data_IF_639534274373
#
_entry.id   IF_639534274373
#
_cell.length_a   1.000
_cell.length_b   1.000
_cell.length_c   1.000
_cell.angle_alpha   90.00
_cell.angle_beta   90.00
_cell.angle_gamma   90.00
#
_symmetry.space_group_name_H-M   'P 1'
#
loop_
_entity.id
_entity.type
_entity.pdbx_description
1 polymer ?
#
# COMPACT_ATOMS: atom_id res chain seq x y z
N UNK A 1 41.78 -0.98 -3.37
CA UNK A 1 40.19 -1.26 -2.61
C UNK A 1 39.21 -0.23 -2.07
N UNK A 2 38.34 0.21 -2.65
CA UNK A 2 37.62 1.44 -1.85
C UNK A 2 36.26 0.13 -1.97
N UNK A 3 35.26 0.30 -0.33
CA UNK A 3 34.30 -0.76 -0.39
C UNK A 3 33.41 -0.03 -0.41
N UNK A 4 32.72 -0.81 -1.39
CA UNK A 4 31.14 -1.24 -2.13
C UNK A 4 30.35 -0.57 -1.11
N UNK A 5 29.71 0.26 -1.19
CA UNK A 5 28.69 0.89 -0.20
C UNK A 5 27.48 -0.07 -0.38
N UNK A 6 26.81 -0.37 0.94
CA UNK A 6 25.59 -1.48 1.17
C UNK A 6 24.51 -0.40 0.13
N UNK A 7 23.62 -1.11 -0.31
CA UNK A 7 22.49 -0.59 -1.02
C UNK A 7 21.18 0.29 0.22
N UNK A 8 20.62 1.01 0.12
CA UNK A 8 19.77 1.73 1.02
C UNK A 8 18.84 1.47 0.08
N UNK A 9 18.07 0.67 0.94
CA UNK A 9 15.93 0.62 0.22
C UNK A 9 15.44 1.76 1.15
N UNK A 10 14.56 2.56 -0.52
CA UNK A 10 13.79 3.35 -0.17
C UNK A 10 12.69 2.78 -0.50
N UNK A 11 11.60 2.24 0.58
CA UNK A 11 10.00 2.11 0.36
C UNK A 11 9.46 3.71 -0.15
N UNK A 12 8.91 4.23 -1.21
CA UNK A 12 7.75 4.65 -1.49
C UNK A 12 6.45 4.64 -1.11
N UNK A 13 5.97 5.00 -0.25
CA UNK A 13 4.18 5.40 -0.01
C UNK A 13 4.10 6.38 -0.54
N UNK A 14 2.93 6.68 -1.73
CA UNK A 14 2.23 7.38 -2.30
C UNK A 14 1.64 8.50 -1.27
N UNK A 15 2.72 9.11 -0.41
CA UNK A 15 1.94 10.53 0.32
C UNK A 15 2.72 10.94 0.61
N UNK A 16 2.29 12.41 -0.09
CA UNK A 16 2.26 14.28 -0.22
C UNK A 16 3.77 14.45 -0.05
N UNK A 17 4.45 14.93 -0.43
CA UNK A 17 5.58 16.13 -0.39
C UNK A 17 5.56 16.99 0.95
N UNK A 18 6.13 17.06 1.72
CA UNK A 18 5.98 17.84 3.14
C UNK A 18 5.53 19.28 2.94
N UNK A 19 4.99 19.68 1.81
CA UNK A 19 4.15 20.69 1.62
C UNK A 19 2.58 20.03 1.78
N UNK A 20 2.00 21.17 2.41
CA UNK A 20 0.55 21.15 2.43
C UNK A 20 0.27 20.70 1.41
N UNK A 21 -0.56 20.07 0.20
CA UNK A 21 -1.07 20.15 -0.86
C UNK A 21 -2.59 20.11 -0.68
N UNK A 22 -3.30 21.19 -1.26
CA UNK A 22 -4.07 21.33 -1.44
C UNK A 22 -4.92 20.44 -1.85
N UNK A 23 -6.35 19.43 -1.67
CA UNK A 23 -6.85 18.87 -2.48
C UNK A 23 -7.45 18.92 -3.71
N UNK A 24 -7.02 18.42 -4.88
CA UNK A 24 -7.15 17.88 -6.15
C UNK A 24 -8.81 17.58 -6.36
N UNK A 25 -9.32 19.26 -6.86
CA UNK A 25 -10.64 18.75 -7.15
C UNK A 25 -10.79 18.11 -8.11
N UNK A 26 -10.95 16.88 -8.10
CA UNK A 26 -11.72 15.77 -9.38
C UNK A 26 -12.58 16.31 -10.10
N UNK A 27 -12.43 17.15 -11.33
CA UNK A 27 -12.75 17.50 -12.75
C UNK A 27 -13.32 16.37 -13.13
N UNK A 28 -14.92 16.29 -12.87
CA UNK A 28 -15.67 15.53 -14.07
C UNK A 28 -15.69 15.52 -15.36
N UNK A 29 -15.83 14.71 -16.50
CA UNK A 29 -16.08 15.54 -17.61
C UNK A 29 -17.57 15.49 -18.42
N UNK A 30 -17.64 17.28 -18.45
CA UNK A 30 -18.65 17.67 -19.39
C UNK A 30 -18.06 19.25 -20.18
N UNK A 31 -18.52 18.94 -21.28
CA UNK A 31 -18.04 19.96 -21.82
C UNK A 31 -17.73 21.28 -21.92
N UNK A 32 -17.27 22.39 -22.65
CA UNK A 32 -17.08 23.68 -22.13
C UNK A 32 -18.22 24.32 -21.54
N UNK A 33 -17.02 25.64 -20.58
CA UNK A 33 -17.17 26.52 -19.92
C UNK A 33 -15.86 26.93 -20.30
N UNK A 34 -15.49 28.34 -20.05
CA UNK A 34 -14.44 28.89 -20.19
C UNK A 34 -13.79 28.51 -19.15
N UNK A 35 -12.18 28.38 -18.74
CA UNK A 35 -11.66 29.11 -17.63
C UNK A 35 -10.58 30.14 -18.54
N UNK A 36 -10.94 31.67 -18.25
CA UNK A 36 -10.21 32.58 -17.88
C UNK A 36 -8.82 31.95 -17.80
N UNK A 37 -7.88 32.67 -18.72
CA UNK A 37 -6.51 32.77 -18.30
C UNK A 37 -6.99 34.44 -17.42
N UNK A 38 -6.64 34.14 -16.77
CA UNK A 38 -5.17 35.17 -15.76
C UNK A 38 -5.18 34.82 -13.97
N UNK A 39 -3.80 34.77 -13.69
CA UNK A 39 -3.81 35.49 -12.69
C UNK A 39 -3.71 34.20 -11.05
N UNK A 40 -2.97 33.41 -10.92
CA UNK A 40 -2.38 33.37 -10.13
C UNK A 40 -0.72 32.75 -10.03
N UNK A 41 -0.33 33.26 -11.23
CA UNK A 41 1.47 33.45 -11.25
C UNK A 41 1.76 34.08 -10.07
N UNK A 42 1.38 32.87 -8.54
CA UNK A 42 2.25 33.44 -6.80
C UNK A 42 3.91 34.10 -7.50
N UNK A 43 3.65 35.25 -6.94
CA UNK A 43 5.02 35.67 -6.95
C UNK A 43 6.02 35.14 -6.13
N UNK A 44 7.07 34.18 -7.17
CA UNK A 44 8.09 33.04 -6.81
C UNK A 44 9.22 33.64 -6.81
N UNK A 45 9.21 34.02 -5.87
CA UNK A 45 10.27 35.69 -4.88
C UNK A 45 10.81 34.36 -4.01
N UNK A 46 10.89 33.20 -3.20
CA UNK A 46 11.81 32.40 -2.65
C UNK A 46 12.27 30.72 -3.19
N UNK A 47 13.34 30.23 -2.86
CA UNK A 47 13.92 28.87 -3.57
C UNK A 47 12.71 27.85 -2.52
N UNK A 48 12.15 28.38 -1.67
CA UNK A 48 11.00 27.67 -1.36
C UNK A 48 9.78 27.34 -1.92
N UNK A 49 9.60 28.27 -2.39
CA UNK A 49 8.52 28.45 -3.54
C UNK A 49 8.58 27.92 -4.77
N UNK A 50 9.60 27.56 -5.74
CA UNK A 50 10.13 27.05 -6.95
C UNK A 50 10.26 25.91 -6.16
N UNK A 51 10.55 24.88 -5.18
CA UNK A 51 10.72 23.91 -4.98
C UNK A 51 9.16 23.72 -4.47
N UNK A 52 8.10 24.46 -3.86
CA UNK A 52 6.76 23.74 -3.47
C UNK A 52 6.35 23.74 -4.89
N UNK A 53 6.21 24.57 -6.17
CA UNK A 53 5.58 24.29 -7.24
C UNK A 53 6.11 23.44 -7.68
N UNK A 54 7.23 23.17 -8.30
CA UNK A 54 7.89 21.72 -8.62
C UNK A 54 7.85 20.72 -8.24
N UNK A 55 7.57 20.43 -6.72
CA UNK A 55 6.73 19.11 -6.03
C UNK A 55 5.43 19.25 -6.22
N UNK A 56 4.53 20.24 -6.25
CA UNK A 56 3.50 20.47 -6.80
C UNK A 56 3.40 19.61 -8.46
N UNK A 57 3.69 20.40 -9.08
CA UNK A 57 3.96 19.48 -10.32
C UNK A 57 4.37 18.13 -10.54
N UNK A 58 5.21 17.72 -9.85
CA UNK A 58 5.77 16.13 -10.22
C UNK A 58 4.35 15.56 -9.50
N UNK A 59 3.50 15.54 -8.53
CA UNK A 59 2.38 15.38 -8.25
C UNK A 59 1.85 15.22 -9.02
N UNK A 60 1.04 16.72 -9.57
CA UNK A 60 -0.26 17.19 -10.59
C UNK A 60 0.11 16.03 -11.90
N UNK A 61 0.90 16.04 -12.47
CA UNK A 61 1.45 15.85 -13.71
C UNK A 61 2.31 14.42 -13.90
N UNK A 62 2.51 13.94 -12.78
CA UNK A 62 2.84 12.15 -12.58
C UNK A 62 4.09 12.31 -12.99
N UNK A 63 5.66 13.06 -13.13
CA UNK A 63 6.52 13.61 -13.84
C UNK A 63 7.46 12.48 -13.01
N UNK A 64 8.52 12.22 -14.06
CA UNK A 64 9.40 10.51 -13.40
C UNK A 64 10.37 11.86 -12.36
N UNK A 65 10.96 11.27 -11.73
CA UNK A 65 12.61 12.36 -10.70
C UNK A 65 13.11 13.15 -11.99
N UNK A 66 13.20 11.80 -13.04
CA UNK A 66 14.20 12.41 -14.44
C UNK A 66 13.58 13.86 -14.75
N UNK A 67 12.36 13.58 -14.99
CA UNK A 67 11.77 14.86 -15.28
C UNK A 67 12.15 16.18 -14.53
N UNK A 68 11.25 15.61 -13.39
CA UNK A 68 11.91 16.78 -12.28
C UNK A 68 13.40 17.02 -12.09
N UNK A 69 14.14 16.30 -12.47
CA UNK A 69 15.74 16.62 -12.37
C UNK A 69 15.92 17.54 -13.40
N UNK A 70 15.56 17.39 -14.47
CA UNK A 70 16.10 18.14 -15.69
C UNK A 70 14.98 19.45 -16.05
N UNK A 71 14.51 19.65 -15.04
CA UNK A 71 13.56 20.82 -14.77
C UNK A 71 14.36 21.51 -14.05
N UNK A 72 14.89 21.22 -13.28
CA UNK A 72 15.84 21.58 -11.80
C UNK A 72 16.89 22.37 -12.32
N UNK A 73 17.85 21.40 -13.23
CA UNK A 73 19.20 21.44 -14.07
C UNK A 73 18.72 23.03 -14.56
N UNK A 74 17.36 23.02 -15.52
CA UNK A 74 16.95 24.26 -16.86
C UNK A 74 16.96 25.56 -15.52
N UNK A 75 16.19 25.39 -14.67
CA UNK A 75 15.98 26.37 -13.72
C UNK A 75 16.98 26.94 -12.58
N UNK A 76 17.77 25.82 -12.65
CA UNK A 76 19.31 26.67 -12.37
C UNK A 76 20.26 27.35 -13.65
N UNK A 77 19.92 26.76 -14.49
CA UNK A 77 20.68 27.71 -15.71
C UNK A 77 20.19 28.65 -16.10
N UNK A 78 19.17 28.94 -15.38
CA UNK A 78 18.27 30.52 -15.19
C UNK A 78 18.71 31.24 -14.62
N UNK A 79 20.02 30.43 -13.68
CA UNK A 79 20.36 31.46 -12.41
C UNK A 79 19.15 31.75 -11.02
N UNK A 80 18.77 30.25 -10.76
CA UNK A 80 17.95 30.33 -9.58
C UNK A 80 18.55 29.20 -8.86
N UNK A 81 19.32 29.29 -7.05
CA UNK A 81 19.86 28.32 -6.23
C UNK A 81 18.15 27.65 -5.76
N UNK A 82 18.47 26.63 -6.49
CA UNK A 82 17.61 25.19 -6.14
C UNK A 82 18.61 24.05 -6.23
N UNK A 83 18.31 22.97 -5.91
CA UNK A 83 19.22 21.61 -5.70
C UNK A 83 18.43 20.67 -6.93
N UNK A 84 19.97 20.55 -7.32
CA UNK A 84 19.38 19.69 -8.82
C UNK A 84 18.49 18.42 -8.29
N UNK A 85 19.14 17.44 -7.20
CA UNK A 85 18.56 16.53 -7.03
C UNK A 85 17.14 16.35 -6.93
N UNK A 86 16.24 16.08 -7.37
CA UNK A 86 14.82 15.47 -7.14
C UNK A 86 13.72 15.33 -5.70
N UNK A 87 15.28 14.14 -5.42
CA UNK A 87 14.92 13.83 -3.94
C UNK A 87 15.11 15.09 -2.93
N UNK A 88 15.95 16.27 -3.39
CA UNK A 88 16.16 17.24 -1.71
C UNK A 88 14.84 17.98 -2.31
N UNK A 89 14.72 18.26 -3.53
CA UNK A 89 13.39 19.08 -4.20
C UNK A 89 11.90 18.85 -3.27
N UNK A 90 11.44 17.40 -3.66
CA UNK A 90 10.47 16.54 -3.13
C UNK A 90 10.57 16.30 -1.80
N UNK A 91 11.99 17.14 -1.20
CA UNK A 91 12.19 16.81 0.44
C UNK A 91 11.84 15.40 1.27
N UNK A 92 11.58 14.23 0.02
CA UNK A 92 11.88 12.60 0.46
C UNK A 92 12.87 12.60 1.80
N UNK A 93 11.89 12.49 2.88
CA UNK A 93 12.59 11.97 4.13
C UNK A 93 13.22 10.59 3.78
N UNK A 94 14.62 10.91 4.20
CA UNK A 94 15.10 9.22 3.99
C UNK A 94 14.64 9.08 5.30
N UNK A 95 13.93 8.14 5.48
CA UNK A 95 13.42 7.25 6.78
C UNK A 95 14.02 6.21 6.77
N UNK A 96 15.60 6.09 6.84
CA UNK A 96 16.06 5.00 6.79
C UNK A 96 14.91 4.02 7.86
N UNK A 97 15.04 2.79 6.97
CA UNK A 97 14.49 1.52 7.57
C UNK A 97 15.96 1.06 8.31
N UNK A 98 15.81 1.48 9.38
CA UNK A 98 16.87 1.39 10.68
C UNK A 98 16.49 0.15 10.96
N UNK A 99 17.59 -0.91 10.88
CA UNK A 99 17.61 -2.49 11.53
C UNK A 99 16.42 -3.47 11.70
N UNK A 100 15.25 -2.46 11.56
CA UNK A 100 13.94 -3.52 10.73
C UNK A 100 13.52 -3.30 9.55
N UNK A 101 13.76 -4.71 8.98
CA UNK A 101 12.84 -5.12 7.96
C UNK A 101 11.57 -5.21 7.58
N UNK A 102 11.34 -4.47 8.99
CA UNK A 102 9.72 -4.02 8.89
C UNK A 102 9.31 -2.92 9.52
N UNK A 103 8.20 -2.22 9.18
CA UNK A 103 7.78 -0.94 9.73
C UNK A 103 5.93 -0.90 9.73
N UNK A 104 5.61 -0.75 10.79
CA UNK A 104 4.10 -0.66 11.04
C UNK A 104 3.94 1.19 10.81
N UNK A 105 3.17 1.34 10.36
CA UNK A 105 2.19 3.09 9.69
C UNK A 105 1.58 3.03 10.39
N UNK A 106 0.72 2.19 11.27
CA UNK A 106 -1.11 1.94 12.05
C UNK A 106 -1.74 1.90 10.86
N UNK A 107 -3.14 1.21 11.13
CA UNK A 107 -3.79 0.96 10.60
C UNK A 107 -5.23 1.98 10.99
N UNK A 108 -5.06 2.42 11.96
CA UNK A 108 -6.04 3.81 12.75
C UNK A 108 -5.66 5.26 11.80
N UNK A 109 -4.01 5.41 11.68
CA UNK A 109 -4.09 6.62 11.14
C UNK A 109 -4.64 7.00 9.43
N UNK A 110 -4.51 5.72 9.03
CA UNK A 110 -4.69 5.40 7.43
C UNK A 110 -6.36 5.62 7.34
N UNK A 111 -6.97 4.83 8.35
CA UNK A 111 -8.79 4.98 8.48
C UNK A 111 -9.36 6.68 9.03
N UNK A 112 -8.22 7.33 9.71
CA UNK A 112 -8.61 8.69 10.17
C UNK A 112 -8.31 9.84 8.74
N UNK A 113 -7.56 9.19 8.26
CA UNK A 113 -6.97 10.26 6.74
C UNK A 113 -8.21 9.60 5.27
N UNK A 114 -9.03 8.65 5.75
CA UNK A 114 -10.05 7.95 4.68
C UNK A 114 -11.02 8.89 5.16
N UNK A 115 -11.47 8.84 6.53
CA UNK A 115 -13.00 9.59 7.19
C UNK A 115 -12.65 11.27 6.53
N UNK A 116 -11.76 11.50 7.28
CA UNK A 116 -11.38 12.90 6.69
C UNK A 116 -11.75 13.03 4.88
N UNK A 117 -11.64 12.23 4.31
CA UNK A 117 -11.93 12.77 3.09
C UNK A 117 -13.56 12.45 2.58
N UNK A 118 -13.97 11.96 3.33
CA UNK A 118 -15.21 11.34 3.03
C UNK A 118 -16.03 9.91 3.24
N UNK A 119 -17.14 9.52 3.57
CA UNK A 119 -17.53 8.36 3.22
C UNK A 119 -18.96 8.18 2.19
N UNK A 120 -19.25 7.01 1.80
CA UNK A 120 -20.25 6.58 0.61
C UNK A 120 -21.16 6.09 1.63
N UNK A 121 -22.38 6.93 1.37
CA UNK A 121 -23.99 6.88 2.48
C UNK A 121 -23.92 7.52 3.67
N UNK A 122 -24.74 8.53 3.13
CA UNK A 122 -24.67 9.34 4.87
C UNK A 122 -25.30 8.81 5.79
N UNK A 123 -24.54 9.03 7.51
CA UNK A 123 -25.07 8.75 8.52
C UNK A 123 -24.65 6.90 8.20
N UNK A 124 -24.22 6.51 7.74
CA UNK A 124 -23.42 5.02 7.47
C UNK A 124 -21.96 5.48 8.56
N UNK A 125 -22.11 4.98 9.73
CA UNK A 125 -20.89 4.26 10.87
C UNK A 125 -19.77 3.10 10.87
N UNK A 126 -19.83 2.52 9.26
CA UNK A 126 -19.39 1.18 9.79
C UNK A 126 -18.36 1.76 8.39
N UNK A 127 -17.07 1.24 8.13
CA UNK A 127 -15.79 1.38 7.92
C UNK A 127 -15.48 0.20 7.26
N UNK A 128 -15.90 -0.21 6.05
CA UNK A 128 -15.77 -1.71 5.08
C UNK A 128 -14.20 -1.67 4.89
N UNK A 129 -13.16 -2.55 5.28
CA UNK A 129 -11.61 -2.96 5.29
C UNK A 129 -12.02 -4.23 3.90
N UNK A 130 -11.01 -4.00 2.80
CA UNK A 130 -10.50 -5.14 2.27
C UNK A 130 -9.12 -4.87 2.67
N UNK A 131 -8.84 -5.65 3.50
CA UNK A 131 -7.26 -6.28 3.06
C UNK A 131 -6.07 -7.04 2.42
N UNK A 132 -4.89 -6.14 1.82
CA UNK A 132 -4.28 -7.31 0.54
C UNK A 132 -3.14 -7.22 1.21
N UNK A 133 -2.49 -8.22 1.18
CA UNK A 133 -1.42 -9.11 1.80
C UNK A 133 -0.51 -9.97 0.18
N UNK A 134 0.35 -9.41 0.03
CA UNK A 134 1.13 -9.75 -0.81
C UNK A 134 2.95 -9.58 -1.20
N UNK A 135 3.20 -10.57 -1.95
CA UNK A 135 5.01 -10.31 -1.77
C UNK A 135 5.64 -10.02 -3.41
N UNK A 136 6.04 -8.94 -3.15
CA UNK A 136 6.71 -8.66 -4.76
C UNK A 136 8.04 -8.42 -5.06
N UNK A 137 8.64 -8.76 -5.89
CA UNK A 137 10.50 -8.85 -5.63
C UNK A 137 10.40 -7.33 -5.99
N UNK A 138 11.60 -6.39 -5.18
CA UNK A 138 11.70 -4.84 -5.46
C UNK A 138 12.83 -5.05 -6.63
N UNK A 139 13.62 -5.73 -6.47
CA UNK A 139 15.29 -5.45 -7.50
C UNK A 139 14.59 -6.82 -8.16
N UNK A 140 15.34 -6.39 -9.68
CA UNK A 140 15.38 -8.41 -10.31
C UNK A 140 16.54 -8.67 -10.25
N UNK A 141 17.80 -8.36 -9.51
CA UNK A 141 18.85 -8.47 -9.28
C UNK A 141 19.08 -8.77 -7.85
N UNK A 142 18.91 -8.16 -6.77
CA UNK A 142 18.95 -8.80 -5.34
C UNK A 142 17.54 -9.24 -5.09
N UNK A 143 17.80 -10.51 -4.54
CA UNK A 143 16.42 -10.90 -3.81
C UNK A 143 15.93 -10.00 -2.35
N UNK A 144 15.40 -8.99 -2.43
CA UNK A 144 14.69 -8.30 -2.01
C UNK A 144 13.31 -8.32 -2.09
N UNK A 145 12.40 -8.57 -1.37
CA UNK A 145 11.09 -8.72 -1.32
C UNK A 145 10.33 -7.77 -0.45
N UNK A 146 9.39 -7.22 -1.20
CA UNK A 146 8.34 -6.46 -0.21
C UNK A 146 7.39 -6.76 0.01
N UNK A 147 6.47 -6.72 1.49
CA UNK A 147 6.00 -7.33 1.61
C UNK A 147 4.77 -6.66 2.42
N UNK A 148 3.94 -5.65 1.97
CA UNK A 148 2.90 -4.89 2.70
C UNK A 148 1.55 -5.53 2.45
N UNK A 149 1.24 -4.91 4.09
CA UNK A 149 -0.20 -5.20 4.07
C UNK A 149 -0.57 -3.76 3.93
N UNK A 150 -2.04 -3.93 3.48
CA UNK A 150 -2.50 -2.54 2.70
C UNK A 150 -4.13 -2.71 3.19
N UNK A 151 -4.45 -1.56 3.31
CA UNK A 151 -6.02 -1.74 3.22
C UNK A 151 -6.50 -0.50 2.48
N UNK A 152 -7.78 -1.23 1.83
CA UNK A 152 -8.83 -0.39 1.22
C UNK A 152 -10.32 -0.08 2.02
N UNK A 153 -10.27 1.00 1.85
CA UNK A 153 -11.78 1.45 2.42
C UNK A 153 -12.80 1.43 1.05
N UNK A 154 -13.45 0.42 1.39
CA UNK A 154 -14.60 0.64 -0.05
C UNK A 154 -15.61 1.48 -0.14
N UNK A 155 -15.98 1.85 1.57
CA UNK A 155 -17.24 2.98 1.21
C UNK A 155 -16.62 3.93 1.40
N UNK A 156 -15.22 4.48 1.39
CA UNK A 156 -14.83 6.09 1.03
C UNK A 156 -15.02 6.61 0.00
N UNK A 157 -14.87 7.96 -0.26
CA UNK A 157 -15.03 8.82 -1.28
C UNK A 157 -13.54 8.23 -2.47
N UNK A 158 -12.29 8.19 -1.05
CA UNK A 158 -10.90 8.00 -1.57
C UNK A 158 -11.12 6.16 -1.22
N UNK A 159 -11.26 5.72 -2.32
CA UNK A 159 -11.08 4.18 -1.96
C UNK A 159 -9.90 3.65 -2.56
N UNK A 160 -8.50 4.74 -2.38
CA UNK A 160 -7.70 3.77 -2.58
C UNK A 160 -6.45 3.35 -1.78
N UNK A 161 -6.04 2.29 -2.07
CA UNK A 161 -5.66 1.28 -0.99
C UNK A 161 -4.27 2.05 -0.30
N UNK A 162 -3.82 2.13 1.19
CA UNK A 162 -3.03 2.61 1.69
C UNK A 162 -2.36 1.58 2.58
N UNK A 163 -0.88 2.00 3.26
CA UNK A 163 -0.49 0.77 3.55
C UNK A 163 -0.46 1.22 5.40
N UNK A 164 -0.77 -0.02 5.54
CA UNK A 164 -0.72 -0.49 7.38
C UNK A 164 1.12 -1.16 7.77
N UNK A 165 1.62 -1.83 7.03
CA UNK A 165 2.65 -2.17 7.09
C UNK A 165 3.16 -2.78 6.31
N UNK A 166 4.86 -2.79 5.96
CA UNK A 166 6.09 -3.18 4.80
C UNK A 166 6.77 -3.76 5.84
N UNK A 167 6.76 -5.11 5.01
CA UNK A 167 8.05 -5.83 5.47
C UNK A 167 9.29 -5.75 4.12
N UNK A 168 10.37 -5.47 4.15
CA UNK A 168 11.26 -5.14 3.19
C UNK A 168 12.59 -5.92 3.44
N UNK A 169 12.56 -7.43 2.83
CA UNK A 169 13.72 -8.30 3.22
C UNK A 169 14.13 -9.34 2.12
N UNK A 170 14.86 -10.40 2.27
CA UNK A 170 15.05 -11.61 1.52
C UNK A 170 14.04 -12.69 1.41
N UNK A 171 13.42 -12.72 0.44
CA UNK A 171 12.33 -13.63 0.24
C UNK A 171 10.92 -12.87 1.38
N UNK A 172 10.12 -13.90 1.54
CA UNK A 172 8.93 -13.40 2.47
C UNK A 172 9.17 -12.72 4.15
N UNK A 173 8.44 -12.36 4.77
CA UNK A 173 9.29 -12.51 6.23
C UNK A 173 9.15 -13.37 6.85
N UNK A 174 10.58 -13.75 7.53
CA UNK A 174 10.67 -14.84 8.32
C UNK A 174 10.02 -15.18 9.81
N UNK A 175 8.96 -14.61 10.14
CA UNK A 175 8.19 -14.80 11.23
C UNK A 175 7.01 -14.10 10.86
N UNK A 176 5.82 -15.49 10.35
CA UNK A 176 4.80 -15.24 10.17
C UNK A 176 3.79 -14.13 11.01
N UNK A 177 4.33 -14.19 12.33
CA UNK A 177 3.51 -13.82 13.87
C UNK A 177 4.18 -12.47 14.19
N UNK A 178 5.42 -12.12 13.75
CA UNK A 178 6.21 -10.63 14.00
C UNK A 178 5.82 -9.93 13.12
N UNK A 179 5.20 -10.46 11.37
CA UNK A 179 4.74 -9.76 11.06
C UNK A 179 3.37 -9.38 10.97
N UNK A 180 2.79 -9.91 11.19
CA UNK A 180 1.15 -9.73 11.47
C UNK A 180 0.49 -8.86 12.87
N UNK A 181 1.17 -9.58 13.66
CA UNK A 181 1.26 -9.35 15.53
C UNK A 181 0.45 -7.31 14.90
N UNK A 182 1.50 -6.73 14.77
CA UNK A 182 0.91 -5.62 14.78
C UNK A 182 -0.34 -5.06 13.99
N UNK A 183 -0.92 -4.81 12.89
CA UNK A 183 -1.96 -5.16 12.20
C UNK A 183 -2.73 -5.98 12.96
N UNK A 184 -2.70 -7.02 13.66
CA UNK A 184 -3.90 -7.67 14.21
C UNK A 184 -3.91 -7.18 15.40
N UNK A 185 -3.50 -6.95 15.94
CA UNK A 185 -3.64 -6.07 17.76
C UNK A 185 -4.09 -5.10 17.04
N UNK A 186 -3.93 -3.71 16.80
CA UNK A 186 -4.58 -2.92 15.86
C UNK A 186 -6.08 -3.03 15.14
N UNK A 187 -6.54 -4.26 14.32
CA UNK A 187 -7.74 -4.62 14.04
C UNK A 187 -8.59 -4.82 15.27
N UNK A 188 -7.96 -5.89 16.10
CA UNK A 188 -8.50 -6.41 17.40
C UNK A 188 -9.64 -5.22 17.62
N UNK A 189 -8.20 -4.58 18.47
CA UNK A 189 -9.06 -3.15 18.75
C UNK A 189 -9.69 -2.45 18.01
N UNK A 190 -9.67 -2.17 17.13
CA UNK A 190 -10.69 -1.24 16.25
C UNK A 190 -12.12 -1.70 15.75
N UNK A 191 -11.95 -3.42 15.68
CA UNK A 191 -13.07 -3.92 15.79
C UNK A 191 -14.24 -3.76 17.10
N UNK A 192 -13.38 -4.14 18.08
CA UNK A 192 -14.00 -4.11 19.72
C UNK A 192 -14.49 -2.64 19.47
N UNK A 193 -13.76 -1.52 19.79
CA UNK A 193 -13.70 -0.21 20.39
C UNK A 193 -14.11 0.78 19.24
N UNK A 194 -13.94 0.69 17.97
CA UNK A 194 -14.44 1.69 16.87
C UNK A 194 -13.20 2.61 16.47
N UNK A 195 -13.55 3.69 15.91
CA UNK A 195 -13.13 4.94 15.40
C UNK A 195 -13.62 5.94 15.68
N UNK A 196 -13.20 6.73 16.92
CA UNK A 196 -13.74 8.15 16.99
C UNK A 196 -13.66 9.47 16.18
N UNK A 197 -14.21 9.83 15.49
CA UNK A 197 -14.01 11.13 14.38
C UNK A 197 -15.47 11.75 14.10
N UNK A 198 -15.07 13.17 14.39
CA UNK A 198 -16.05 14.29 14.59
C UNK A 198 -17.26 14.12 15.21
N UNK A 199 -17.00 13.46 16.53
CA UNK A 199 -17.99 12.88 17.68
C UNK A 199 -19.03 12.06 16.85
N UNK A 200 -18.44 11.23 16.20
CA UNK A 200 -18.85 9.84 15.90
C UNK A 200 -18.32 9.27 15.90
N UNK A 201 -18.59 7.27 16.75
CA UNK A 201 -18.27 6.15 16.51
C UNK A 201 -18.00 5.58 15.08
N UNK A 202 -17.27 5.14 15.10
CA UNK A 202 -17.26 4.25 13.50
C UNK A 202 -17.17 2.84 13.26
N UNK A 203 -17.60 1.74 13.63
CA UNK A 203 -16.95 0.33 13.68
C UNK A 203 -16.56 0.18 12.60
N UNK A 204 -15.57 -0.81 12.96
CA UNK A 204 -14.55 -1.79 11.77
C UNK A 204 -14.48 -3.10 11.24
N UNK A 205 -15.35 -3.23 9.81
CA UNK A 205 -15.27 -4.49 9.34
C UNK A 205 -14.34 -4.56 8.25
N UNK A 206 -13.96 -6.26 8.32
CA UNK A 206 -12.92 -6.43 7.54
C UNK A 206 -14.16 -7.25 6.59
N UNK A 207 -14.28 -7.21 5.29
CA UNK A 207 -15.05 -7.91 4.09
C UNK A 207 -14.23 -8.99 3.49
N UNK A 208 -12.94 -8.84 3.20
CA UNK A 208 -12.35 -9.57 2.87
C UNK A 208 -10.88 -9.36 2.93
N UNK A 209 -10.18 -10.37 2.51
CA UNK A 209 -8.54 -10.48 2.65
C UNK A 209 -8.58 -11.17 0.91
N UNK A 210 -7.48 -9.85 0.37
CA UNK A 210 -7.20 -9.90 -1.14
C UNK A 210 -5.85 -10.44 -1.14
N UNK A 211 -5.36 -12.06 -1.57
CA UNK A 211 -3.96 -12.27 -1.85
C UNK A 211 -4.09 -13.52 -3.22
N UNK A 212 -2.95 -13.61 -3.39
CA UNK A 212 -2.93 -14.81 -4.47
C UNK A 212 -2.78 -16.09 -4.15
N UNK A 213 -2.29 -17.24 -4.44
CA UNK A 213 -2.52 -18.38 -3.63
C UNK A 213 -0.82 -18.78 -3.04
N UNK A 214 -0.01 -18.50 -3.41
CA UNK A 214 1.63 -18.30 -2.89
C UNK A 214 1.41 -17.54 -1.22
N UNK A 215 0.66 -16.01 -1.19
CA UNK A 215 0.99 -15.28 0.05
C UNK A 215 -0.72 -15.85 0.49
N UNK A 216 -1.27 -16.27 0.26
CA UNK A 216 -2.62 -17.17 0.85
C UNK A 216 -2.23 -18.48 1.76
N UNK A 217 -1.23 -19.19 0.89
CA UNK A 217 -0.77 -20.34 1.70
C UNK A 217 0.59 -19.74 2.99
N UNK A 218 1.28 -19.04 2.72
CA UNK A 218 2.01 -18.61 3.55
C UNK A 218 1.26 -17.58 4.83
N UNK A 219 -0.01 -17.09 4.73
CA UNK A 219 -0.46 -16.59 5.46
C UNK A 219 -1.45 -17.45 6.45
N UNK A 220 -2.15 -18.57 5.88
CA UNK A 220 -2.88 -19.47 6.28
C UNK A 220 -1.98 -21.03 7.36
N UNK A 221 -0.65 -21.04 6.99
CA UNK A 221 0.11 -21.48 7.26
C UNK A 221 -0.35 -23.07 6.55
N UNK A 222 -0.59 -23.46 5.28
CA UNK A 222 -1.12 -24.92 4.81
C UNK A 222 -0.32 -25.05 3.22
N UNK A 223 -0.80 -26.41 3.17
CA UNK A 223 -0.37 -26.61 2.28
C UNK A 223 -0.15 -26.43 0.54
N UNK A 224 0.43 -25.31 0.01
CA UNK A 224 0.17 -25.17 -1.08
C UNK A 224 -0.49 -25.90 -1.96
N UNK A 225 -1.76 -24.52 -3.36
CA UNK A 225 -2.38 -25.67 -4.17
C UNK A 225 -2.06 -26.81 -5.06
N UNK A 226 -1.00 -26.90 -5.29
CA UNK A 226 -0.16 -27.85 -6.04
C UNK A 226 -0.16 -29.31 -5.00
N UNK A 227 -0.06 -29.03 -3.64
CA UNK A 227 -0.04 -30.39 -3.03
C UNK A 227 -0.98 -31.42 -2.85
N UNK A 228 -1.15 -32.69 -2.43
CA UNK A 228 -2.09 -33.25 -2.04
C UNK A 228 -3.14 -33.10 -0.79
N UNK A 229 -2.87 -32.10 0.24
CA UNK A 229 -3.42 -31.97 0.88
C UNK A 229 -4.11 -30.12 0.65
N UNK A 230 -3.17 -29.56 -0.69
CA UNK A 230 -3.62 -28.52 -1.22
C UNK A 230 -5.22 -27.83 -1.10
N UNK A 231 -6.00 -28.59 -0.77
CA UNK A 231 -7.82 -27.99 -1.37
C UNK A 231 -7.78 -27.63 -0.06
N UNK A 232 -8.29 -25.87 0.27
CA UNK A 232 -8.32 -25.68 1.26
C UNK A 232 -10.20 -25.52 2.16
N UNK A 233 -10.71 -26.22 1.17
CA UNK A 233 -12.15 -26.08 1.47
C UNK A 233 -12.43 -27.46 2.22
N UNK A 234 -11.91 -28.51 1.78
CA UNK A 234 -12.22 -30.11 2.42
C UNK A 234 -10.64 -30.56 2.73
N UNK A 235 -11.18 -32.16 3.10
CA UNK A 235 -9.79 -32.58 3.20
C UNK A 235 -9.79 -33.82 2.63
N UNK A 236 -10.54 -34.10 1.42
CA UNK A 236 -9.86 -34.93 0.15
C UNK A 236 -8.46 -34.61 -0.16
N UNK A 237 -7.80 -35.73 -0.65
CA UNK A 237 -6.71 -36.01 -0.88
C UNK A 237 -6.30 -35.61 -2.37
N UNK A 238 -5.77 -34.61 -3.09
CA UNK A 238 -5.33 -34.40 -4.07
C UNK A 238 -4.91 -35.40 -5.05
N UNK A 239 -5.38 -35.30 -6.57
CA UNK A 239 -4.72 -36.64 -7.57
C UNK A 239 -3.97 -35.66 -8.41
N UNK A 240 -3.00 -36.10 -8.78
CA UNK A 240 -2.19 -35.63 -10.11
C UNK A 240 -3.26 -35.89 -11.25
N UNK A 241 -2.75 -35.08 -11.79
CA UNK A 241 -3.61 -35.65 -13.42
C UNK A 241 -1.96 -35.50 -14.29
N UNK A 242 -1.92 -36.56 -15.12
CA UNK A 242 -0.60 -36.67 -15.44
C UNK A 242 -0.79 -36.26 -16.77
N UNK A 243 -2.16 -36.15 -17.50
CA UNK A 243 -2.62 -35.14 -18.85
C UNK A 243 -2.43 -33.81 -18.69
N UNK A 244 -2.74 -33.14 -17.81
CA UNK A 244 -2.57 -32.10 -17.58
C UNK A 244 -1.99 -31.43 -16.58
N UNK A 245 -0.74 -32.04 -16.35
CA UNK A 245 0.29 -32.00 -14.76
C UNK A 245 0.11 -31.15 -13.78
N UNK A 246 -1.45 -31.35 -12.90
CA UNK A 246 -1.58 -30.63 -12.08
C UNK A 246 -2.41 -31.12 -11.04
N UNK A 247 -2.51 -30.91 -10.23
CA UNK A 247 -3.51 -31.61 -8.50
C UNK A 247 -4.43 -31.39 -9.44
N UNK A 248 -5.62 -32.22 -9.34
CA UNK A 248 -7.08 -32.32 -8.77
C UNK A 248 -7.38 -32.71 -7.59
N UNK A 249 -8.72 -32.12 -7.31
CA UNK A 249 -9.59 -32.23 -6.54
C UNK A 249 -11.17 -33.10 -6.97
N UNK A 250 -10.79 -34.14 -7.21
CA UNK A 250 -12.68 -34.57 -8.50
C UNK A 250 -13.35 -34.93 -7.47
N UNK A 251 -13.39 -35.27 -5.96
CA UNK A 251 -14.13 -35.68 -5.50
C UNK A 251 -15.27 -34.68 -5.40
N UNK A 252 -17.00 -34.57 -5.53
CA UNK A 252 -17.63 -33.56 -5.76
C UNK A 252 -19.25 -34.20 -4.63
N UNK A 253 -19.18 -35.20 -3.79
CA UNK A 253 -20.37 -35.95 -2.97
C UNK A 253 -19.69 -35.87 -2.16
N UNK A 254 -20.54 -35.94 -0.81
CA UNK A 254 -20.09 -36.74 0.37
C UNK A 254 -18.61 -36.60 0.87
N UNK A 255 -18.47 -34.95 -0.12
CA UNK A 255 -16.72 -34.40 0.86
C UNK A 255 -16.83 -33.89 2.34
N UNK A 256 -16.16 -34.22 3.02
CA UNK A 256 -15.75 -33.75 4.82
C UNK A 256 -15.04 -32.20 4.11
N UNK A 257 -15.95 -31.55 4.31
CA UNK A 257 -15.37 -30.16 4.36
C UNK A 257 -14.34 -29.97 5.91
N UNK A 258 -13.41 -29.13 5.72
CA UNK A 258 -12.35 -28.96 6.53
C UNK A 258 -13.03 -28.42 7.59
N UNK A 259 -12.37 -28.56 9.06
CA UNK A 259 -13.07 -27.61 10.84
C UNK A 259 -11.73 -27.04 10.27
N UNK A 260 -12.46 -26.29 11.72
CA UNK A 260 -11.01 -25.36 12.24
C UNK A 260 -9.71 -26.53 12.96
N UNK A 261 -10.34 -27.59 13.83
CA UNK A 261 -9.45 -28.41 14.01
C UNK A 261 -8.40 -29.06 12.88
N UNK A 262 -9.24 -29.62 11.84
CA UNK A 262 -8.36 -30.45 10.05
C UNK A 262 -7.68 -29.51 9.94
N UNK A 263 -7.85 -28.20 9.66
CA UNK A 263 -7.42 -27.10 8.86
C UNK A 263 -6.20 -27.08 9.60
N UNK A 264 -5.81 -26.34 10.84
CA UNK A 264 -4.47 -26.65 12.22
C UNK A 264 -3.58 -27.78 11.73
N UNK A 265 -4.44 -28.98 11.71
CA UNK A 265 -3.25 -30.61 11.44
C UNK A 265 -3.28 -30.67 10.35
N UNK A 266 -3.59 -29.95 9.02
CA UNK A 266 -2.81 -30.46 7.84
C UNK A 266 -1.90 -30.50 7.21
#
# INVERSE_FOLDING_TARGET
QLPAGKPKIIARPYTSASYDIPPTDTLGSDGNNAFSNDNILRHISSKEDIMKELALLYVRKKLSLSAVGAIAKLIVALGHDIPIDPRTILQTTNTPIRNKSFHHFSLKNGLLQKLKKGMIGSGNLTIKCQINIDGTPVFKTNSVDLWPILCRVVNSLDSSPFVISIFAGKGKPPSLEEYLRPFLTEMIQLQSEGVEFESKCYSVEIISFVCDAPARQFLKVITGHGGYGGCERCSQTGVFDPVYHCMTFPELVDISLRTDDTFRYQ
#
